data_IF_047660681647
#
_entry.id   IF_047660681647
#
_cell.length_a   1.000
_cell.length_b   1.000
_cell.length_c   1.000
_cell.angle_alpha   90.00
_cell.angle_beta   90.00
_cell.angle_gamma   90.00
#
_symmetry.space_group_name_H-M   'P 1'
#
loop_
_entity.id
_entity.type
_entity.pdbx_description
1 polymer ?
#
# COMPACT_ATOMS: atom_id res chain seq x y z
N UNK A 1 3.26 -10.30 -4.61
CA UNK A 1 2.92 -10.92 -5.18
C UNK A 1 2.12 -9.89 -6.76
N UNK A 2 1.32 -9.03 -6.11
CA UNK A 2 0.40 -8.02 -7.13
C UNK A 2 1.61 -7.24 -7.58
N UNK A 3 2.52 -6.49 -6.98
CA UNK A 3 3.34 -5.97 -7.68
C UNK A 3 4.44 -6.00 -8.50
N UNK A 4 4.88 -7.67 -8.43
CA UNK A 4 5.59 -7.98 -8.90
C UNK A 4 5.02 -8.28 -10.23
N UNK A 5 3.60 -8.78 -10.70
CA UNK A 5 2.85 -8.83 -11.77
C UNK A 5 2.59 -7.63 -12.17
N UNK A 6 2.18 -6.34 -11.81
CA UNK A 6 2.18 -5.00 -12.46
C UNK A 6 3.68 -4.46 -12.90
N UNK A 7 5.03 -4.70 -12.45
CA UNK A 7 5.86 -4.61 -12.75
C UNK A 7 6.27 -5.48 -13.50
N UNK A 8 6.09 -6.34 -14.09
CA UNK A 8 5.96 -7.18 -14.98
C UNK A 8 5.60 -6.36 -16.16
N UNK A 9 3.97 -6.77 -16.07
CA UNK A 9 3.52 -5.56 -17.25
C UNK A 9 3.92 -4.40 -18.07
N UNK A 10 4.32 -3.63 -17.28
CA UNK A 10 4.74 -1.91 -17.04
C UNK A 10 6.39 -2.66 -17.76
N UNK A 11 7.19 -3.51 -17.25
CA UNK A 11 8.51 -3.93 -17.70
C UNK A 11 8.11 -3.80 -19.63
N UNK A 12 6.66 -4.75 -19.52
CA UNK A 12 6.36 -5.45 -21.37
C UNK A 12 5.67 -4.46 -22.06
N UNK A 13 5.12 -2.88 -21.39
CA UNK A 13 4.62 -1.79 -21.46
C UNK A 13 3.21 -2.24 -21.78
N UNK A 14 2.49 -3.31 -21.46
CA UNK A 14 1.31 -3.69 -21.16
C UNK A 14 0.49 -3.16 -20.51
N UNK A 15 -1.25 -2.80 -20.29
CA UNK A 15 -1.97 -3.22 -21.76
C UNK A 15 -1.45 -2.03 -22.91
N UNK A 16 -0.75 -1.12 -22.19
CA UNK A 16 -0.83 0.10 -23.70
C UNK A 16 -0.24 -0.08 -25.08
N UNK A 17 0.73 -0.82 -25.44
CA UNK A 17 0.82 -1.64 -26.60
C UNK A 17 0.05 -1.73 -27.13
N UNK A 18 -0.85 -2.84 -26.71
CA UNK A 18 -1.89 -3.72 -27.19
C UNK A 18 -3.13 -2.80 -27.65
N UNK A 19 -3.42 -1.69 -26.43
CA UNK A 19 -4.44 -0.68 -26.69
C UNK A 19 -3.99 0.06 -28.14
N UNK A 20 -2.83 0.66 -27.62
CA UNK A 20 -2.52 1.46 -29.02
C UNK A 20 -3.06 0.89 -30.55
N UNK A 21 -2.61 -0.45 -30.57
CA UNK A 21 -2.96 -0.80 -32.33
C UNK A 21 -4.07 -1.46 -32.36
N UNK A 22 -4.92 -1.74 -31.22
CA UNK A 22 -6.77 -2.29 -31.46
C UNK A 22 -7.58 -0.77 -32.02
N UNK A 23 -6.99 0.02 -31.24
CA UNK A 23 -7.87 1.39 -31.07
C UNK A 23 -6.87 2.60 -32.06
N UNK A 24 -6.38 2.80 -33.03
CA UNK A 24 -6.19 3.87 -33.86
C UNK A 24 -6.37 5.14 -33.43
N UNK A 25 -7.71 5.50 -33.46
CA UNK A 25 -8.68 6.28 -33.30
C UNK A 25 -9.52 5.97 -32.41
N UNK A 26 -9.53 7.49 -31.20
CA UNK A 26 -10.49 7.39 -30.17
C UNK A 26 -9.46 7.29 -28.66
N UNK A 27 -10.23 7.25 -27.91
CA UNK A 27 -9.59 6.89 -26.75
C UNK A 27 -10.00 5.56 -26.24
N UNK A 28 -9.03 4.50 -25.04
CA UNK A 28 -9.30 3.23 -24.73
C UNK A 28 -10.62 3.21 -23.73
N UNK A 29 -11.73 2.39 -23.86
CA UNK A 29 -12.40 2.46 -22.83
C UNK A 29 -12.42 2.49 -21.39
N UNK A 30 -11.61 1.53 -21.14
CA UNK A 30 -10.77 1.62 -19.87
C UNK A 30 -10.05 2.80 -19.23
N UNK A 31 -9.97 3.45 -20.10
CA UNK A 31 -8.91 5.12 -19.93
C UNK A 31 -9.70 5.39 -19.71
N UNK A 32 -11.24 5.59 -20.49
CA UNK A 32 -12.32 6.73 -20.41
C UNK A 32 -12.76 6.63 -19.03
N UNK A 33 -13.22 4.93 -18.67
CA UNK A 33 -14.12 4.70 -17.23
C UNK A 33 -13.15 5.14 -16.34
N UNK A 34 -11.69 4.84 -16.17
CA UNK A 34 -10.84 5.15 -15.13
C UNK A 34 -11.06 6.39 -14.85
N UNK A 35 -10.76 7.63 -16.04
CA UNK A 35 -10.27 9.21 -15.81
C UNK A 35 -12.16 9.76 -15.50
N UNK A 36 -12.77 8.92 -15.54
CA UNK A 36 -14.65 9.15 -15.48
C UNK A 36 -14.64 8.94 -13.69
N UNK A 37 -14.08 8.26 -13.50
CA UNK A 37 -14.29 7.28 -12.00
C UNK A 37 -13.08 8.73 -10.60
N UNK A 38 -12.21 8.87 -11.83
CA UNK A 38 -11.68 9.89 -11.03
C UNK A 38 -12.10 11.20 -11.14
N UNK A 39 -12.79 11.59 -11.62
CA UNK A 39 -13.44 12.66 -11.87
C UNK A 39 -14.55 12.89 -11.13
N UNK A 40 -15.66 11.59 -11.19
CA UNK A 40 -16.39 11.75 -10.43
C UNK A 40 -16.56 11.72 -8.45
N UNK A 41 -15.27 11.11 -8.34
CA UNK A 41 -14.45 11.52 -7.38
C UNK A 41 -13.94 12.56 -6.39
N UNK A 42 -13.89 13.50 -7.38
CA UNK A 42 -12.81 14.38 -7.44
C UNK A 42 -11.50 14.54 -7.09
N UNK A 43 -11.00 13.66 -7.76
CA UNK A 43 -9.94 12.25 -7.16
C UNK A 43 -8.45 13.10 -6.87
N UNK A 44 -8.10 14.40 -7.22
CA UNK A 44 -7.01 15.34 -7.72
C UNK A 44 -7.49 16.22 -6.14
N UNK A 45 -8.70 16.80 -6.03
CA UNK A 45 -8.76 17.75 -5.13
C UNK A 45 -8.74 17.09 -3.55
N UNK A 46 -9.28 15.66 -3.76
CA UNK A 46 -9.83 14.56 -2.43
C UNK A 46 -8.18 14.59 -1.79
N UNK A 47 -7.59 14.41 -2.61
CA UNK A 47 -5.45 13.98 -2.22
C UNK A 47 -5.42 15.40 -1.64
N UNK A 48 -5.21 16.76 -1.90
CA UNK A 48 -4.57 18.07 -2.06
C UNK A 48 -5.88 18.44 -0.72
N UNK A 49 -7.07 17.67 -0.26
CA UNK A 49 -7.76 18.12 1.08
C UNK A 49 -7.38 16.94 2.22
N UNK A 50 -7.00 15.81 1.62
CA UNK A 50 -6.28 15.06 2.33
C UNK A 50 -4.68 15.34 3.29
N UNK A 51 -4.04 15.53 2.32
CA UNK A 51 -2.50 15.80 2.77
C UNK A 51 -2.90 17.37 3.31
N UNK A 52 -3.93 18.64 3.43
CA UNK A 52 -3.91 19.30 4.03
C UNK A 52 -4.47 19.39 5.67
N UNK A 53 -5.41 18.02 5.50
CA UNK A 53 -5.97 17.99 6.62
C UNK A 53 -4.74 16.88 7.25
N UNK A 54 -3.98 15.93 7.07
CA UNK A 54 -3.12 15.26 8.08
C UNK A 54 -1.96 16.35 7.99
N UNK A 55 -1.32 17.33 7.44
CA UNK A 55 -0.83 18.06 8.00
C UNK A 55 -1.79 19.31 8.83
N UNK A 56 -2.90 19.15 9.12
CA UNK A 56 -2.93 19.90 10.23
C UNK A 56 -3.16 19.17 11.35
N UNK A 57 -3.50 18.18 11.41
CA UNK A 57 -3.54 17.39 12.51
C UNK A 57 -1.87 16.75 13.40
N UNK A 58 -0.80 16.90 12.25
CA UNK A 58 0.77 16.73 12.37
C UNK A 58 0.80 18.45 13.34
N UNK A 59 0.58 19.47 12.93
CA UNK A 59 0.76 20.48 13.83
C UNK A 59 0.07 20.61 15.19
N UNK A 60 -1.43 19.86 15.16
CA UNK A 60 -1.41 19.71 16.56
C UNK A 60 -1.23 19.21 17.40
N UNK A 61 -1.06 17.75 16.97
CA UNK A 61 -0.23 16.79 17.63
C UNK A 61 1.35 17.37 17.89
N UNK A 62 2.20 17.79 17.30
CA UNK A 62 3.52 18.62 17.17
C UNK A 62 3.52 19.78 18.40
N UNK A 63 2.58 20.72 18.48
CA UNK A 63 2.24 21.83 19.03
C UNK A 63 1.96 21.35 20.71
N UNK A 64 1.37 20.30 20.84
CA UNK A 64 1.12 19.47 21.96
C UNK A 64 2.46 18.56 22.52
N UNK A 65 3.01 18.02 21.38
CA UNK A 65 3.93 17.63 22.25
C UNK A 65 5.15 18.43 22.31
N UNK A 66 5.44 19.32 22.11
CA UNK A 66 6.45 20.60 22.20
C UNK A 66 5.92 21.32 23.55
N UNK A 67 4.81 21.26 23.93
CA UNK A 67 4.28 21.83 25.03
C UNK A 67 4.54 21.14 25.98
N UNK A 68 4.44 19.59 25.50
CA UNK A 68 5.12 18.68 26.77
C UNK A 68 6.25 18.61 27.13
N UNK A 69 7.30 18.77 25.90
CA UNK A 69 8.70 19.38 26.06
C UNK A 69 8.91 20.70 26.40
N UNK A 70 8.99 21.53 26.42
CA UNK A 70 8.68 22.77 27.42
C UNK A 70 8.38 22.48 28.11
N UNK A 71 7.01 22.36 28.88
CA UNK A 71 6.79 21.45 30.42
C UNK A 71 8.03 20.61 31.32
N UNK A 72 8.54 19.50 30.50
CA UNK A 72 9.73 18.91 30.95
C UNK A 72 10.90 19.84 30.99
N UNK A 73 10.94 20.33 30.54
CA UNK A 73 12.24 21.56 30.47
C UNK A 73 12.52 22.50 32.00
N UNK A 74 11.10 22.83 31.73
CA UNK A 74 10.68 23.76 32.89
C UNK A 74 10.45 23.73 34.05
N UNK A 75 9.87 22.51 34.23
CA UNK A 75 10.11 21.84 35.55
C UNK A 75 11.86 20.97 36.23
N UNK A 76 12.72 20.67 35.01
CA UNK A 76 13.61 20.62 35.05
C UNK A 76 14.79 21.83 36.01
N UNK A 77 14.78 23.06 35.31
CA UNK A 77 15.19 24.12 35.34
C UNK A 77 14.76 24.74 36.81
N UNK A 78 13.26 24.72 36.95
CA UNK A 78 13.24 24.30 38.35
C UNK A 78 13.54 23.95 39.41
N UNK A 79 13.93 22.73 39.10
CA UNK A 79 15.03 21.75 40.10
C UNK A 79 16.14 22.11 40.09
N UNK A 80 16.54 22.41 38.97
CA UNK A 80 18.24 23.12 38.83
C UNK A 80 18.53 24.48 40.16
N UNK A 81 17.37 25.49 39.92
CA UNK A 81 17.66 26.57 40.29
C UNK A 81 16.80 25.97 41.71
N UNK A 82 16.10 25.62 42.02
CA UNK A 82 16.07 25.11 43.59
C UNK A 82 17.20 24.37 44.32
N UNK A 83 17.89 23.09 44.02
CA UNK A 83 19.08 23.04 44.45
C UNK A 83 20.19 23.88 44.00
N UNK A 84 20.11 24.57 43.60
CA UNK A 84 21.43 25.73 43.28
C UNK A 84 20.90 26.29 44.71
N UNK A 85 19.98 26.76 44.98
CA UNK A 85 19.28 27.90 45.87
C UNK A 85 19.56 27.06 47.44
N UNK A 86 19.09 26.28 47.47
CA UNK A 86 18.52 25.26 49.05
C UNK A 86 20.28 24.24 49.05
N UNK A 87 20.53 24.07 48.31
CA UNK A 87 21.78 23.21 48.69
C UNK A 87 20.82 21.86 48.59
N UNK A 88 22.25 20.67 48.31
CA UNK A 88 21.68 19.23 48.57
C UNK A 88 21.32 18.56 50.42
N UNK A 89 21.48 19.30 50.84
CA UNK A 89 21.04 19.13 52.41
C UNK A 89 19.62 19.33 52.70
N UNK A 90 18.78 20.25 52.37
CA UNK A 90 17.76 20.71 52.51
C UNK A 90 16.62 20.09 51.08
N UNK A 91 17.26 20.34 49.60
CA UNK A 91 16.88 19.70 48.89
C UNK A 91 17.25 17.94 48.16
N UNK A 92 16.77 17.15 48.83
CA UNK A 92 16.78 16.10 49.50
C UNK A 92 15.85 15.17 48.24
N UNK A 93 15.47 16.23 47.33
CA UNK A 93 14.61 15.07 46.28
C UNK A 93 15.71 14.66 44.91
N UNK A 94 15.00 13.89 44.33
CA UNK A 94 15.57 13.06 43.23
C UNK A 94 15.99 13.64 42.19
N UNK A 95 16.68 13.93 41.09
CA UNK A 95 16.72 14.95 40.25
C UNK A 95 15.70 14.72 39.23
N UNK A 96 15.05 15.34 38.62
CA UNK A 96 13.98 15.25 37.66
C UNK A 96 14.14 14.40 36.25
N UNK A 97 15.75 14.39 36.07
CA UNK A 97 15.84 13.47 35.12
C UNK A 97 15.68 12.15 35.28
N UNK A 98 16.05 12.12 36.67
CA UNK A 98 15.96 10.40 37.50
C UNK A 98 14.29 9.94 37.87
N UNK A 99 13.78 10.71 38.59
CA UNK A 99 12.07 10.97 38.65
C UNK A 99 11.73 10.95 37.54
N UNK A 100 11.87 11.63 36.41
CA UNK A 100 10.88 11.50 35.50
C UNK A 100 11.59 10.61 34.01
N UNK A 101 12.53 9.68 34.33
CA UNK A 101 13.25 8.81 33.57
C UNK A 101 11.77 8.23 32.05
N UNK A 102 10.66 8.05 33.05
CA UNK A 102 9.77 6.96 31.95
C UNK A 102 9.51 8.32 30.72
N UNK A 103 8.78 9.25 31.79
CA UNK A 103 8.55 10.66 30.50
C UNK A 103 9.31 11.31 29.70
N UNK A 104 10.55 11.13 29.75
CA UNK A 104 11.56 11.71 29.10
C UNK A 104 12.26 10.14 28.17
N UNK A 105 12.23 9.16 28.75
CA UNK A 105 11.87 8.47 27.41
C UNK A 105 10.72 8.08 26.18
N UNK A 106 9.18 8.37 26.69
CA UNK A 106 7.98 8.51 26.20
C UNK A 106 8.21 9.58 24.99
N UNK A 107 9.18 10.65 25.42
CA UNK A 107 9.25 11.79 25.01
C UNK A 107 10.07 11.68 23.67
N UNK A 108 11.17 10.72 23.78
CA UNK A 108 11.83 10.28 22.92
C UNK A 108 11.46 9.52 21.66
N UNK A 109 10.34 8.36 22.33
CA UNK A 109 10.39 7.57 21.68
C UNK A 109 9.02 8.20 20.45
N UNK A 110 8.34 9.16 21.03
CA UNK A 110 7.33 10.19 20.40
C UNK A 110 8.20 10.66 19.21
N UNK A 111 9.37 11.57 19.39
CA UNK A 111 10.12 12.25 18.80
C UNK A 111 11.10 11.04 17.49
N UNK A 112 11.32 9.98 17.79
CA UNK A 112 11.43 8.67 16.93
C UNK A 112 10.11 8.76 15.79
N UNK A 113 9.21 9.01 16.51
CA UNK A 113 7.72 8.62 15.80
C UNK A 113 7.57 9.65 14.64
N UNK A 114 7.49 10.64 15.16
CA UNK A 114 7.87 11.54 14.05
C UNK A 114 8.58 12.39 13.35
N UNK A 115 9.62 11.41 13.70
CA UNK A 115 10.85 11.59 12.60
C UNK A 115 10.56 10.60 11.24
N UNK A 116 10.24 9.59 11.74
CA UNK A 116 9.58 8.76 11.20
C UNK A 116 8.68 8.63 10.04
N UNK A 117 7.53 9.15 11.12
CA UNK A 117 6.22 10.07 9.85
C UNK A 117 6.62 11.22 8.79
N UNK A 118 7.45 11.92 9.55
CA UNK A 118 8.43 13.05 8.32
C UNK A 118 8.83 12.27 6.95
N UNK A 119 9.33 11.55 7.31
CA UNK A 119 10.11 10.69 6.15
C UNK A 119 9.15 9.95 5.02
N UNK A 120 8.13 9.30 5.55
CA UNK A 120 7.15 8.87 4.69
C UNK A 120 6.40 10.00 4.00
N UNK A 121 6.10 10.72 5.02
CA UNK A 121 5.39 12.22 4.38
C UNK A 121 6.00 12.58 2.92
N UNK A 122 7.07 13.23 3.42
CA UNK A 122 7.69 13.62 2.01
C UNK A 122 7.88 12.71 0.99
N UNK A 123 7.65 10.95 1.33
CA UNK A 123 8.44 10.24 0.00
C UNK A 123 6.76 10.18 -0.58
N UNK A 124 5.89 10.64 0.15
CA UNK A 124 3.75 10.42 -0.34
C UNK A 124 3.87 11.80 -1.00
N UNK A 125 4.43 12.91 -0.93
CA UNK A 125 4.44 13.85 -0.98
C UNK A 125 5.24 14.17 -2.76
N UNK A 126 6.36 13.11 -2.88
CA UNK A 126 6.96 13.50 -3.21
C UNK A 126 6.16 12.23 -5.02
N UNK A 127 5.75 11.50 -4.15
CA UNK A 127 4.77 10.38 -4.89
C UNK A 127 3.89 11.29 -5.67
N UNK A 128 2.85 12.03 -5.38
CA UNK A 128 1.94 12.63 -5.36
C UNK A 128 2.42 13.84 -6.41
N UNK A 129 3.48 14.79 -6.12
CA UNK A 129 4.41 15.41 -7.49
C UNK A 129 4.37 14.73 -8.79
N UNK A 130 5.24 13.52 -8.33
CA UNK A 130 5.40 13.04 -9.64
C UNK A 130 4.74 12.54 -10.74
N UNK A 131 3.20 12.23 -9.98
CA UNK A 131 1.84 11.67 -10.41
C UNK A 131 0.77 12.97 -10.62
N UNK A 132 1.01 13.75 -10.15
CA UNK A 132 -0.28 15.24 -10.51
C UNK A 132 -0.03 15.68 -12.00
N UNK A 133 1.01 15.53 -12.66
CA UNK A 133 0.64 15.79 -14.00
C UNK A 133 -0.29 15.08 -14.79
N UNK A 134 0.02 13.59 -14.24
CA UNK A 134 -0.93 12.95 -15.12
C UNK A 134 -2.25 12.58 -14.35
N UNK A 135 -2.55 13.23 -13.11
CA UNK A 135 -3.39 12.98 -12.52
C UNK A 135 -3.99 14.51 -12.97
N UNK A 136 -4.00 15.77 -13.65
CA UNK A 136 -4.17 16.79 -14.09
C UNK A 136 -4.94 16.50 -15.39
N UNK A 137 -4.26 15.37 -15.96
CA UNK A 137 -4.53 15.13 -17.36
C UNK A 137 -6.00 14.14 -17.37
N UNK A 138 -5.96 12.94 -16.33
CA UNK A 138 -6.47 12.15 -16.24
C UNK A 138 -7.95 12.99 -15.79
N UNK A 139 -8.05 14.02 -14.74
CA UNK A 139 -9.07 14.85 -13.85
C UNK A 139 -9.71 15.99 -15.51
N UNK A 140 -9.31 16.27 -16.21
CA UNK A 140 -8.89 17.04 -17.74
C UNK A 140 -10.28 16.88 -18.79
N UNK A 141 -10.81 17.25 -19.48
CA UNK A 141 -12.07 16.96 -20.36
C UNK A 141 -10.95 15.81 -21.12
N UNK A 142 -12.15 15.16 -21.87
CA UNK A 142 -12.51 14.02 -22.99
C UNK A 142 -11.20 14.63 -23.76
N UNK A 143 -11.70 15.68 -24.11
CA UNK A 143 -10.53 16.47 -25.48
C UNK A 143 -9.27 16.93 -24.85
N UNK A 144 -8.73 17.11 -23.33
CA UNK A 144 -7.44 17.00 -22.95
C UNK A 144 -7.12 15.80 -23.43
N UNK A 145 -7.70 14.48 -22.98
CA UNK A 145 -7.12 13.31 -23.07
C UNK A 145 -6.89 12.97 -24.17
N UNK A 146 -7.76 13.24 -25.31
CA UNK A 146 -7.58 12.74 -26.56
C UNK A 146 -6.32 14.07 -27.55
N UNK A 147 -6.48 14.92 -26.61
CA UNK A 147 -5.14 15.87 -26.98
C UNK A 147 -3.43 15.01 -26.48
N UNK A 148 -3.66 14.78 -25.35
CA UNK A 148 -2.54 14.28 -24.86
C UNK A 148 -2.17 12.91 -25.78
N UNK A 149 -2.87 12.19 -26.20
CA UNK A 149 -2.78 11.00 -26.84
C UNK A 149 -2.65 10.80 -28.28
N UNK A 150 -1.61 11.18 -29.00
CA UNK A 150 -1.77 10.90 -29.94
C UNK A 150 -2.30 10.17 -31.15
N UNK A 151 -3.23 10.72 -32.12
CA UNK A 151 -3.69 9.74 -33.15
C UNK A 151 -3.05 9.24 -34.12
N UNK A 152 -2.92 7.77 -34.27
CA UNK A 152 -2.13 6.87 -34.69
C UNK A 152 -2.30 6.41 -36.24
N UNK A 153 -1.54 6.20 -37.31
CA UNK A 153 -2.68 5.86 -38.34
C UNK A 153 -3.19 4.65 -38.33
N UNK A 154 -4.24 4.53 -39.24
CA UNK A 154 -4.14 2.97 -39.34
C UNK A 154 -3.19 1.65 -39.52
N UNK A 155 -3.05 1.42 -38.50
CA UNK A 155 -2.11 0.03 -38.66
C UNK A 155 -3.03 -1.04 -39.43
N UNK A 156 -2.28 -1.36 -40.68
CA UNK A 156 -2.54 -2.62 -41.13
C UNK A 156 -2.25 -4.02 -40.28
N UNK A 157 -3.16 -4.24 -40.04
CA UNK A 157 -3.41 -5.08 -38.84
C UNK A 157 -3.33 -6.68 -39.92
N UNK A 158 -2.64 -7.24 -39.81
CA UNK A 158 -2.03 -8.80 -40.67
C UNK A 158 -2.78 -9.83 -39.89
N UNK A 159 -3.76 -10.78 -40.55
CA UNK A 159 -4.25 -12.10 -39.67
C UNK A 159 -3.77 -12.58 -38.19
N UNK A 160 -2.12 -12.42 -38.88
CA UNK A 160 -1.53 -13.19 -37.43
C UNK A 160 -0.99 -12.44 -36.41
N UNK A 161 -1.11 -11.06 -36.51
CA UNK A 161 -0.85 -9.91 -35.78
C UNK A 161 -2.59 -10.15 -34.87
N UNK A 162 -3.80 -9.88 -35.43
CA UNK A 162 -4.84 -10.16 -34.73
C UNK A 162 -4.83 -11.37 -33.90
N UNK A 163 -4.64 -12.64 -34.67
CA UNK A 163 -4.43 -13.83 -33.19
C UNK A 163 -3.34 -13.30 -32.46
N UNK A 164 -2.33 -13.25 -32.12
CA UNK A 164 -1.55 -12.88 -31.30
C UNK A 164 -1.94 -12.08 -30.37
N UNK A 165 -3.05 -10.74 -30.90
CA UNK A 165 -3.31 -9.82 -30.02
C UNK A 165 -4.53 -10.47 -29.39
N UNK A 166 -5.60 -11.38 -29.87
CA UNK A 166 -6.69 -11.84 -28.82
C UNK A 166 -5.97 -12.68 -28.17
N UNK A 167 -5.14 -13.42 -28.25
CA UNK A 167 -4.09 -14.48 -27.85
C UNK A 167 -3.85 -13.51 -26.21
N UNK A 168 -3.05 -12.10 -26.68
CA UNK A 168 -2.29 -11.62 -25.35
C UNK A 168 -3.90 -10.77 -24.87
N UNK A 169 -4.84 -10.39 -25.41
CA UNK A 169 -5.91 -9.84 -24.35
C UNK A 169 -6.37 -10.84 -23.46
N UNK A 170 -6.64 -12.50 -24.07
CA UNK A 170 -7.04 -12.86 -23.35
C UNK A 170 -6.25 -13.44 -21.94
N UNK A 171 -4.41 -13.36 -21.93
CA UNK A 171 -3.93 -13.46 -20.48
C UNK A 171 -4.21 -12.13 -20.19
N UNK A 172 -4.35 -11.27 -20.52
CA UNK A 172 -4.25 -9.80 -19.90
C UNK A 172 -5.75 -9.86 -18.83
N UNK A 173 -6.55 -10.33 -19.53
CA UNK A 173 -8.09 -10.76 -18.97
C UNK A 173 -8.38 -11.53 -17.91
N UNK A 174 -7.19 -12.61 -17.71
CA UNK A 174 -6.83 -13.53 -16.94
C UNK A 174 -5.84 -13.33 -15.69
N UNK A 175 -5.33 -11.99 -15.82
CA UNK A 175 -4.42 -11.64 -14.91
C UNK A 175 -5.41 -10.39 -14.45
N UNK A 176 -6.13 -9.81 -14.97
CA UNK A 176 -7.59 -8.81 -14.09
C UNK A 176 -8.47 -9.60 -13.37
N UNK A 177 -8.88 -10.80 -13.92
CA UNK A 177 -9.33 -11.74 -12.89
C UNK A 177 -8.76 -12.15 -11.63
N UNK A 178 -7.80 -12.81 -12.04
CA UNK A 178 -6.39 -13.04 -10.91
C UNK A 178 -6.15 -12.01 -10.03
N UNK A 179 -5.80 -10.96 -10.36
CA UNK A 179 -6.48 -9.58 -9.12
C UNK A 179 -7.69 -9.51 -8.54
N UNK A 180 -8.75 -9.66 -9.02
CA UNK A 180 -9.92 -9.21 -8.53
C UNK A 180 -10.08 -10.86 -7.38
N UNK A 181 -9.69 -11.55 -7.75
CA UNK A 181 -10.55 -13.00 -7.04
C UNK A 181 -9.16 -12.29 -5.64
N UNK A 182 -8.00 -12.09 -6.32
CA UNK A 182 -7.24 -12.49 -4.77
C UNK A 182 -8.02 -10.79 -3.64
N UNK A 183 -8.21 -9.76 -4.55
CA UNK A 183 -8.59 -8.76 -3.19
C UNK A 183 -10.24 -9.59 -2.87
N UNK A 184 -10.73 -10.13 -3.74
CA UNK A 184 -12.08 -10.52 -2.63
C UNK A 184 -11.24 -11.69 -1.66
N UNK A 185 -10.58 -12.42 -1.76
CA UNK A 185 -9.83 -13.59 -0.76
C UNK A 185 -9.44 -12.96 0.53
N UNK A 186 -8.84 -11.83 0.12
CA UNK A 186 -8.27 -10.70 1.24
C UNK A 186 -9.20 -10.45 1.97
N UNK A 187 -9.94 -9.80 1.26
CA UNK A 187 -11.38 -9.45 2.17
C UNK A 187 -12.15 -10.53 3.11
N UNK A 188 -11.92 -11.58 2.51
CA UNK A 188 -13.16 -12.72 3.17
C UNK A 188 -11.60 -12.91 4.48
N UNK A 189 -10.44 -12.88 4.42
CA UNK A 189 -9.58 -13.61 4.96
C UNK A 189 -9.35 -12.33 6.34
N UNK A 190 -9.81 -11.41 6.03
CA UNK A 190 -9.41 -10.04 7.00
C UNK A 190 -11.08 -10.06 7.88
N UNK A 191 -12.28 -10.80 7.10
CA UNK A 191 -13.47 -11.08 7.68
C UNK A 191 -13.28 -11.93 9.03
N UNK A 192 -13.02 -12.97 8.37
CA UNK A 192 -12.31 -14.80 9.22
C UNK A 192 -11.45 -13.95 10.40
N UNK A 193 -10.62 -13.60 10.35
CA UNK A 193 -9.52 -12.69 11.12
C UNK A 193 -10.41 -12.22 12.15
N UNK A 194 -10.75 -11.19 12.20
CA UNK A 194 -11.46 -10.34 12.67
C UNK A 194 -12.99 -11.15 13.58
N UNK A 195 -13.36 -12.45 13.20
CA UNK A 195 -15.01 -13.18 13.48
C UNK A 195 -13.62 -14.06 14.37
N UNK A 196 -12.39 -14.61 14.23
CA UNK A 196 -12.01 -15.76 14.89
C UNK A 196 -11.23 -15.05 16.76
N UNK A 197 -11.99 -15.38 17.68
CA UNK A 197 -12.34 -15.36 18.88
C UNK A 197 -11.54 -16.56 19.95
N UNK A 198 -10.38 -16.63 20.10
CA UNK A 198 -9.54 -17.44 20.67
C UNK A 198 -9.63 -17.70 22.48
N UNK A 199 -10.55 -16.44 23.12
CA UNK A 199 -10.39 -15.72 24.17
C UNK A 199 -11.26 -17.32 25.00
N UNK A 200 -12.16 -17.70 24.33
CA UNK A 200 -13.10 -19.12 24.84
C UNK A 200 -12.65 -19.87 25.23
N UNK A 201 -11.34 -20.07 24.01
CA UNK A 201 -10.81 -21.35 24.43
C UNK A 201 -9.64 -21.29 25.03
N UNK A 202 -8.70 -19.94 25.21
CA UNK A 202 -7.58 -19.79 26.26
C UNK A 202 -8.30 -19.66 27.79
N UNK A 203 -9.49 -19.34 27.99
CA UNK A 203 -10.39 -19.08 29.74
C UNK A 203 -10.37 -21.16 29.58
N UNK A 204 -10.47 -21.66 28.76
CA UNK A 204 -10.69 -23.44 28.92
C UNK A 204 -9.80 -23.95 29.12
N UNK A 205 -8.28 -23.99 28.50
CA UNK A 205 -6.79 -24.39 28.97
C UNK A 205 -6.44 -23.44 30.25
N UNK A 206 -6.74 -21.88 30.53
CA UNK A 206 -6.42 -21.39 31.41
C UNK A 206 -6.85 -22.40 32.95
N UNK A 207 -8.24 -22.72 32.85
CA UNK A 207 -9.28 -23.38 33.60
C UNK A 207 -8.41 -24.95 34.07
N UNK A 208 -8.16 -25.81 32.90
CA UNK A 208 -7.74 -26.76 32.80
C UNK A 208 -5.97 -26.89 33.76
N UNK A 209 -5.08 -25.45 33.32
CA UNK A 209 -3.85 -25.26 34.09
C UNK A 209 -4.16 -25.19 35.62
N UNK A 210 -4.90 -24.22 35.79
CA UNK A 210 -5.20 -24.20 36.92
C UNK A 210 -5.45 -25.35 38.32
N UNK A 211 -6.32 -26.23 37.35
CA UNK A 211 -6.58 -27.60 38.42
C UNK A 211 -5.33 -28.30 38.00
N UNK A 212 -4.48 -28.61 37.10
CA UNK A 212 -3.71 -29.65 36.74
C UNK A 212 -2.42 -29.50 37.41
N UNK A 213 -2.52 -27.80 37.69
CA UNK A 213 -0.82 -27.34 38.48
C UNK A 213 -1.16 -25.94 39.09
N UNK A 214 -1.39 -25.95 39.90
CA UNK A 214 -2.22 -24.84 40.44
C UNK A 214 -0.87 -24.21 41.58
N UNK A 215 0.18 -24.48 41.69
CA UNK A 215 1.36 -23.89 42.09
C UNK A 215 2.29 -23.46 40.79
N UNK A 216 1.90 -23.52 39.71
CA UNK A 216 2.85 -23.28 38.60
C UNK A 216 2.09 -21.60 38.13
N UNK A 217 2.88 -20.69 38.27
CA UNK A 217 2.43 -19.78 36.85
C UNK A 217 2.49 -20.08 35.86
N UNK A 218 1.18 -19.59 35.52
CA UNK A 218 0.50 -19.32 34.15
C UNK A 218 1.62 -18.56 32.73
N UNK A 219 2.09 -19.53 31.88
CA UNK A 219 3.16 -18.75 31.24
C UNK A 219 2.32 -18.82 29.59
N UNK A 220 3.22 -18.48 28.87
CA UNK A 220 2.27 -18.33 27.66
C UNK A 220 3.08 -19.41 26.24
N UNK A 221 4.51 -20.10 27.03
CA UNK A 221 4.64 -21.33 26.46
C UNK A 221 3.31 -22.25 26.61
N UNK A 222 2.98 -22.51 27.54
CA UNK A 222 1.88 -23.58 27.73
C UNK A 222 0.56 -23.42 27.17
N UNK A 223 0.68 -23.05 26.21
CA UNK A 223 -0.85 -22.22 25.17
C UNK A 223 0.13 -22.84 23.61
N UNK A 224 1.41 -22.89 23.23
CA UNK A 224 1.89 -23.06 22.24
C UNK A 224 0.84 -24.05 21.44
N UNK A 225 0.67 -25.54 22.10
CA UNK A 225 -0.36 -26.36 21.39
C UNK A 225 -1.74 -25.97 20.46
N UNK A 226 -2.25 -25.40 21.94
CA UNK A 226 -3.64 -24.06 21.65
C UNK A 226 -3.53 -23.73 20.39
N UNK A 227 -2.25 -22.88 20.13
CA UNK A 227 -2.56 -21.65 19.02
C UNK A 227 -1.73 -22.30 18.13
N UNK A 228 -1.56 -23.61 17.90
CA UNK A 228 -1.23 -24.82 16.90
C UNK A 228 -2.02 -25.08 16.20
N UNK A 229 -2.87 -25.28 16.85
CA UNK A 229 -4.16 -26.52 16.89
C UNK A 229 -5.54 -25.10 16.13
N UNK A 230 -5.34 -24.31 16.72
CA UNK A 230 -6.26 -22.74 16.32
C UNK A 230 -6.18 -22.65 15.25
N UNK A 231 -4.23 -22.21 14.84
CA UNK A 231 -4.05 -21.96 13.43
C UNK A 231 -4.13 -22.86 12.18
N UNK A 232 -4.17 -24.03 12.78
CA UNK A 232 -5.33 -25.23 11.59
C UNK A 232 -6.03 -24.63 10.42
N UNK A 233 -7.01 -23.74 11.67
CA UNK A 233 -8.22 -22.78 10.66
C UNK A 233 -7.64 -21.99 9.31
N UNK A 234 -6.02 -21.77 9.50
CA UNK A 234 -5.68 -21.12 8.38
C UNK A 234 -4.99 -21.43 7.53
N UNK A 235 -5.03 -22.90 7.53
CA UNK A 235 -4.05 -24.14 6.63
C UNK A 235 -4.83 -23.98 5.15
N UNK A 236 -6.03 -24.09 4.99
CA UNK A 236 -6.81 -23.38 3.48
C UNK A 236 -6.43 -23.20 2.88
N UNK A 237 -6.28 -21.29 3.73
CA UNK A 237 -6.04 -20.37 3.21
C UNK A 237 -4.41 -20.44 3.04
N UNK A 238 -3.28 -20.84 3.32
CA UNK A 238 -2.44 -20.62 2.90
C UNK A 238 -2.35 -21.39 1.82
N UNK A 239 -2.56 -22.77 1.81
CA UNK A 239 -2.80 -23.78 0.35
C UNK A 239 -3.27 -23.09 -0.49
N UNK A 240 -4.04 -21.91 -0.45
CA UNK A 240 -5.10 -21.57 -1.35
C UNK A 240 -3.68 -20.27 -2.08
N UNK A 241 -3.34 -19.24 -0.93
CA UNK A 241 -2.05 -18.95 -1.40
C UNK A 241 -1.24 -19.65 -2.04
N UNK A 242 -0.46 -20.79 -2.03
CA UNK A 242 0.82 -21.43 -2.24
C UNK A 242 -0.15 -21.67 -4.19
N UNK A 243 -1.41 -22.37 -4.40
CA UNK A 243 -1.61 -22.84 -5.70
C UNK A 243 -1.97 -21.51 -6.58
N UNK A 244 -2.30 -20.21 -5.74
CA UNK A 244 -2.52 -18.92 -6.51
C UNK A 244 -1.11 -18.03 -6.92
N UNK A 245 0.01 -18.32 -6.25
CA UNK A 245 1.43 -18.37 -6.73
C UNK A 245 1.83 -19.24 -7.62
N UNK A 246 1.76 -20.46 -7.76
CA UNK A 246 1.61 -21.15 -8.89
C UNK A 246 0.95 -21.05 -9.86
N UNK A 247 0.20 -20.14 -10.17
CA UNK A 247 -1.51 -20.00 -11.22
C UNK A 247 -0.38 -18.77 -11.71
N UNK A 248 -0.62 -17.74 -10.74
CA UNK A 248 0.32 -16.29 -11.21
C UNK A 248 2.23 -16.72 -11.88
N UNK A 249 2.59 -18.09 -11.42
CA UNK A 249 4.11 -17.98 -12.51
C UNK A 249 3.87 -18.33 -13.89
N UNK A 250 2.51 -19.37 -13.74
CA UNK A 250 2.17 -19.56 -15.05
C UNK A 250 1.50 -18.72 -16.06
N UNK A 251 1.11 -18.08 -15.61
CA UNK A 251 0.30 -16.58 -16.46
C UNK A 251 1.61 -15.41 -16.66
N UNK A 252 2.52 -15.43 -15.75
CA UNK A 252 3.69 -14.58 -16.34
C UNK A 252 4.58 -15.14 -17.30
N UNK A 253 4.56 -16.84 -17.19
CA UNK A 253 4.92 -17.59 -18.56
C UNK A 253 4.38 -16.75 -19.71
N UNK A 254 2.93 -17.34 -19.64
CA UNK A 254 2.23 -17.25 -20.78
C UNK A 254 2.21 -15.84 -21.44
N UNK A 255 1.86 -14.71 -20.59
CA UNK A 255 1.78 -12.93 -20.94
C UNK A 255 3.08 -13.00 -21.39
N UNK A 256 4.48 -13.58 -21.21
CA UNK A 256 6.08 -13.15 -21.46
C UNK A 256 5.90 -13.69 -22.88
N UNK A 257 5.52 -14.98 -23.46
CA UNK A 257 5.52 -15.48 -24.70
C UNK A 257 4.21 -14.87 -25.75
N UNK A 258 2.97 -14.70 -25.13
CA UNK A 258 2.34 -13.66 -25.87
C UNK A 258 2.74 -12.95 -26.33
N UNK A 259 3.36 -11.79 -25.70
CA UNK A 259 3.70 -10.97 -25.76
C UNK A 259 5.09 -10.61 -27.09
N UNK A 260 6.18 -11.59 -26.42
CA UNK A 260 7.08 -12.04 -27.61
C UNK A 260 6.83 -12.31 -28.88
N UNK A 261 5.60 -13.32 -28.99
CA UNK A 261 4.83 -13.22 -30.01
C UNK A 261 4.24 -12.08 -31.04
N UNK A 262 3.29 -11.15 -30.30
CA UNK A 262 2.94 -10.03 -30.28
C UNK A 262 4.47 -9.19 -31.24
N UNK A 263 4.96 -8.89 -30.37
CA UNK A 263 6.66 -8.03 -30.56
C UNK A 263 6.68 -8.52 -31.88
N UNK A 264 7.07 -9.57 -32.21
CA UNK A 264 7.44 -10.61 -33.12
C UNK A 264 6.96 -10.31 -34.97
N UNK A 265 5.21 -10.38 -34.41
CA UNK A 265 4.17 -9.79 -35.62
C UNK A 265 4.29 -8.23 -35.98
N UNK A 266 4.63 -7.21 -34.87
CA UNK A 266 4.42 -6.03 -34.76
C UNK A 266 5.78 -5.50 -35.51
N UNK A 267 6.99 -6.11 -35.65
CA UNK A 267 8.10 -5.59 -36.47
C UNK A 267 8.64 -4.69 -37.22
N UNK A 268 6.99 -4.29 -38.23
CA UNK A 268 7.22 -3.42 -38.79
C UNK A 268 6.30 -2.47 -38.85
N UNK A 269 5.58 -1.92 -37.23
CA UNK A 269 4.45 -0.71 -37.36
C UNK A 269 5.49 0.22 -36.32
N UNK A 270 5.80 1.40 -36.78
CA UNK A 270 6.57 2.41 -35.75
C UNK A 270 5.64 3.28 -35.54
N UNK A 271 4.48 3.37 -36.09
CA UNK A 271 3.57 4.50 -35.76
C UNK A 271 3.03 4.90 -34.58
N UNK A 272 2.51 3.59 -33.80
CA UNK A 272 2.18 3.51 -32.65
C UNK A 272 2.77 3.77 -31.45
N UNK A 273 4.28 4.03 -31.74
CA UNK A 273 5.02 3.97 -30.23
C UNK A 273 4.83 5.44 -29.80
N UNK A 274 4.88 6.25 -29.77
CA UNK A 274 4.32 7.77 -29.18
C UNK A 274 2.86 7.35 -28.60
N UNK A 275 1.89 6.94 -29.18
CA UNK A 275 0.99 6.32 -28.65
C UNK A 275 0.83 5.60 -27.38
N UNK A 276 1.53 4.50 -28.10
CA UNK A 276 2.07 3.65 -26.75
C UNK A 276 2.06 3.84 -25.42
N UNK A 277 3.60 5.14 -25.57
CA UNK A 277 4.16 5.69 -24.41
C UNK A 277 3.15 6.80 -23.44
N UNK A 278 2.27 7.15 -24.56
CA UNK A 278 1.04 8.48 -23.59
C UNK A 278 0.13 7.50 -22.74
N UNK A 279 -0.38 6.06 -23.57
CA UNK A 279 -1.17 5.32 -22.81
C UNK A 279 -0.66 4.54 -21.71
N UNK A 280 0.39 4.16 -22.04
CA UNK A 280 1.52 3.55 -20.33
C UNK A 280 1.39 4.81 -19.60
N UNK A 281 1.54 5.84 -20.05
CA UNK A 281 2.06 7.18 -18.33
C UNK A 281 0.68 7.29 -18.50
N UNK A 282 -0.47 7.05 -18.57
CA UNK A 282 -1.69 7.62 -18.16
C UNK A 282 -2.59 6.17 -17.16
N UNK A 283 -1.94 5.02 -17.57
CA UNK A 283 -2.31 4.29 -16.84
C UNK A 283 -1.39 4.09 -15.45
#
# INVERSE_FOLDING_TARGET
MTDKLRDLLQSLNLPGSLQALEKPLGLPPTLVSHAEELRQQDGLNRLHRSLEDTAQVKNNDKALYTEGVDLLAAEKEEDDRARAKYGTDRWNRQSSVIAGQKVYQTASDINGYFSSAQSTDELIRGKLRDAEKVLRILTGTNRDLESYVPSSRRATITPDLDRETSRLRSCLNEVSRLETRRKRRVQVLKEKARADDINPALLKETARLEREFPMQPIEASQFENLFEEHLHLYDSDIDMVAQERTEQEQLETQVREANNNFNRARRGDTSSKEREKALQELE
#
